data_IF_254752811701
#
_entry.id   IF_254752811701
#
_cell.length_a   1.000
_cell.length_b   1.000
_cell.length_c   1.000
_cell.angle_alpha   90.00
_cell.angle_beta   90.00
_cell.angle_gamma   90.00
#
_symmetry.space_group_name_H-M   'P 1'
#
loop_
_entity.id
_entity.type
_entity.pdbx_description
1 polymer ?
#
# COMPACT_ATOMS: atom_id res chain seq x y z
N UNK A 1 -10.93 -1.74 -22.10
CA UNK A 1 -10.57 -1.84 -21.22
C UNK A 1 -11.34 -0.83 -20.16
N UNK A 2 -12.66 -0.51 -19.69
CA UNK A 2 -13.23 0.37 -19.36
C UNK A 2 -12.20 1.59 -18.66
N UNK A 3 -11.53 1.00 -17.68
CA UNK A 3 -10.79 2.00 -17.06
C UNK A 3 -10.20 2.67 -17.77
N UNK A 4 -9.26 2.31 -18.67
CA UNK A 4 -8.30 3.12 -19.30
C UNK A 4 -8.85 3.54 -20.30
N UNK A 5 -10.13 4.50 -20.95
CA UNK A 5 -11.07 4.81 -21.50
C UNK A 5 -11.25 6.01 -20.47
N UNK A 6 -10.74 6.42 -19.42
CA UNK A 6 -10.97 7.15 -18.56
C UNK A 6 -9.39 7.98 -18.93
N UNK A 7 -10.25 9.79 -18.73
CA UNK A 7 -8.73 10.40 -18.82
C UNK A 7 -7.59 10.34 -17.26
N UNK A 8 -6.12 10.03 -18.12
CA UNK A 8 -5.50 10.02 -16.56
C UNK A 8 -5.47 10.39 -15.31
N UNK A 9 -6.25 11.95 -15.64
CA UNK A 9 -6.51 12.57 -13.92
C UNK A 9 -7.36 11.55 -13.38
N UNK A 10 -8.15 10.80 -13.68
CA UNK A 10 -9.24 10.32 -13.08
C UNK A 10 -9.33 8.84 -12.84
N UNK A 11 -8.03 8.30 -13.79
CA UNK A 11 -7.68 6.67 -13.36
C UNK A 11 -6.31 7.10 -12.07
N UNK A 12 -5.82 8.04 -12.09
CA UNK A 12 -4.88 8.52 -10.60
C UNK A 12 -5.97 8.88 -9.83
N UNK A 13 -6.98 9.42 -9.87
CA UNK A 13 -7.81 9.37 -8.33
C UNK A 13 -8.66 8.26 -7.78
N UNK A 14 -8.98 7.39 -8.59
CA UNK A 14 -8.71 5.86 -8.57
C UNK A 14 -7.95 5.19 -7.94
N UNK A 15 -6.99 5.46 -8.31
CA UNK A 15 -5.65 4.83 -7.74
C UNK A 15 -5.42 5.11 -6.46
N UNK A 16 -5.57 6.20 -6.28
CA UNK A 16 -5.13 7.15 -4.93
C UNK A 16 -6.25 6.39 -3.74
N UNK A 17 -7.88 6.44 -4.56
CA UNK A 17 -8.93 5.96 -3.31
C UNK A 17 -8.29 4.39 -3.62
N UNK A 18 -8.41 4.07 -4.05
CA UNK A 18 -8.48 2.48 -3.95
C UNK A 18 -6.94 1.82 -3.00
N UNK A 19 -5.72 2.64 -3.60
CA UNK A 19 -4.39 2.01 -3.22
C UNK A 19 -3.94 2.69 -1.44
N UNK A 20 -4.80 3.57 -1.62
CA UNK A 20 -4.64 4.35 -0.05
C UNK A 20 -4.95 3.86 0.88
N UNK A 21 -4.36 3.59 2.15
CA UNK A 21 -4.99 2.78 3.22
C UNK A 21 -5.30 3.87 3.89
N UNK A 22 -5.96 4.89 3.75
CA UNK A 22 -6.42 5.87 4.37
C UNK A 22 -6.67 6.11 5.93
N UNK A 23 -6.47 6.43 6.79
CA UNK A 23 -6.51 5.85 8.91
C UNK A 23 -5.76 4.81 9.13
N UNK A 24 -4.93 4.21 8.12
CA UNK A 24 -4.00 2.91 8.30
C UNK A 24 -2.78 3.33 8.45
N UNK A 25 -1.67 2.42 8.87
CA UNK A 25 -0.18 2.49 8.76
C UNK A 25 -0.16 1.12 8.00
N UNK A 26 0.50 0.60 7.21
CA UNK A 26 1.04 -0.76 6.39
C UNK A 26 2.44 -1.42 7.47
N UNK A 27 2.09 -2.11 8.09
CA UNK A 27 3.55 -2.56 9.02
C UNK A 27 3.35 -4.29 8.24
N UNK A 28 5.05 -3.59 8.02
CA UNK A 28 5.97 -4.76 7.34
C UNK A 28 6.84 -5.52 8.81
N UNK A 29 6.87 -6.63 8.55
CA UNK A 29 6.78 -8.10 9.31
C UNK A 29 7.73 -8.76 8.53
N UNK A 30 8.49 -9.73 9.31
CA UNK A 30 9.21 -10.73 8.77
C UNK A 30 8.05 -11.64 8.08
N UNK A 31 7.45 -11.60 6.95
CA UNK A 31 6.99 -12.31 5.89
C UNK A 31 5.63 -11.88 6.05
N UNK A 32 5.14 -10.62 6.74
CA UNK A 32 3.73 -10.70 6.92
C UNK A 32 3.43 -9.10 6.82
N UNK A 33 2.34 -8.62 5.85
CA UNK A 33 1.87 -7.39 5.74
C UNK A 33 0.90 -7.02 6.24
N UNK A 34 1.01 -6.29 7.05
CA UNK A 34 -0.50 -6.13 8.14
C UNK A 34 -1.12 -4.59 7.79
N UNK A 35 -2.44 -4.23 7.83
CA UNK A 35 -2.71 -2.14 8.23
C UNK A 35 -3.29 -2.46 9.52
N UNK A 36 -2.89 -1.68 10.07
CA UNK A 36 -3.61 -0.91 11.45
C UNK A 36 -3.77 0.24 11.53
N UNK A 37 -4.95 0.59 12.25
CA UNK A 37 -5.27 1.97 12.66
C UNK A 37 -4.11 2.73 13.21
N UNK A 38 -4.23 4.25 12.34
CA UNK A 38 -3.12 5.05 12.40
C UNK A 38 -3.24 5.65 14.00
N UNK A 39 -4.73 5.84 14.50
CA UNK A 39 -4.51 6.60 16.27
C UNK A 39 -4.78 5.34 16.93
N UNK A 40 -4.38 4.43 16.94
CA UNK A 40 -4.73 3.27 17.79
C UNK A 40 -2.92 2.74 18.63
N UNK A 41 -3.08 3.01 19.74
CA UNK A 41 -1.57 2.43 20.41
C UNK A 41 -1.64 0.86 19.90
N UNK A 42 -0.47 0.31 19.63
CA UNK A 42 -0.13 -1.31 19.18
C UNK A 42 -0.61 -2.21 20.25
N UNK A 43 -0.40 -1.22 21.76
CA UNK A 43 -0.56 -2.52 22.77
C UNK A 43 -2.28 -2.39 23.05
N UNK A 44 -3.08 -1.16 22.24
CA UNK A 44 -4.26 -1.53 22.57
C UNK A 44 -5.19 -2.03 21.69
N UNK A 45 -4.61 -2.75 20.54
CA UNK A 45 -5.40 -3.23 19.51
C UNK A 45 -5.55 -4.90 19.71
N UNK A 46 -5.79 -4.97 20.88
CA UNK A 46 -6.39 -6.13 21.04
C UNK A 46 -8.11 -6.33 21.03
N UNK A 47 -8.89 -5.35 20.76
CA UNK A 47 -10.39 -5.23 20.81
C UNK A 47 -10.72 -4.10 19.80
N UNK A 48 -10.72 -3.81 18.49
CA UNK A 48 -11.23 -3.35 17.40
C UNK A 48 -11.75 -3.85 16.35
N UNK A 49 -13.76 -3.80 16.50
CA UNK A 49 -13.89 -3.99 15.55
C UNK A 49 -13.25 -3.84 14.11
N UNK A 50 -12.94 -4.61 13.67
CA UNK A 50 -12.04 -4.97 12.28
C UNK A 50 -13.23 -4.39 10.82
N UNK A 51 -13.50 -3.26 10.73
CA UNK A 51 -13.56 -2.76 9.83
C UNK A 51 -12.24 -3.18 8.78
N UNK A 52 -12.58 -4.20 8.59
CA UNK A 52 -11.56 -5.27 7.75
C UNK A 52 -11.16 -4.36 6.43
N UNK A 53 -9.98 -3.90 6.32
CA UNK A 53 -9.44 -3.52 5.38
C UNK A 53 -9.19 -4.64 4.33
N UNK A 54 -10.33 -4.58 3.02
CA UNK A 54 -9.90 -5.51 1.91
C UNK A 54 -8.43 -5.74 2.12
N UNK A 55 -8.28 -7.47 2.44
CA UNK A 55 -6.75 -8.15 2.45
C UNK A 55 -5.70 -7.62 1.51
N UNK A 56 -4.52 -6.93 1.87
CA UNK A 56 -4.09 -6.08 1.23
C UNK A 56 -3.59 -7.07 -0.23
N UNK A 57 -3.47 -8.26 -0.36
CA UNK A 57 -3.77 -9.27 -1.46
C UNK A 57 -4.43 -8.27 -2.69
N UNK A 58 -6.12 -7.93 -2.19
CA UNK A 58 -7.30 -7.87 -3.08
C UNK A 58 -6.52 -6.43 -3.76
N UNK A 59 -6.03 -5.54 -2.57
CA UNK A 59 -5.96 -4.04 -3.04
C UNK A 59 -4.56 -3.71 -4.07
N UNK A 60 -3.81 -4.55 -3.66
CA UNK A 60 -2.59 -4.68 -4.76
C UNK A 60 -2.66 -5.45 -5.81
N UNK A 61 -3.98 -6.43 -6.05
CA UNK A 61 -4.24 -6.96 -7.29
C UNK A 61 -4.54 -6.01 -8.46
N UNK A 62 -4.63 -4.49 -8.34
CA UNK A 62 -5.01 -3.62 -9.23
C UNK A 62 -3.49 -3.34 -9.87
N UNK A 63 -2.76 -3.57 -9.28
CA UNK A 63 -1.20 -3.32 -9.83
C UNK A 63 -0.65 -4.62 -10.34
N UNK A 64 -1.32 -6.11 -10.52
CA UNK A 64 -1.49 -7.17 -11.56
C UNK A 64 -2.09 -7.36 -12.70
N UNK A 65 -3.17 -5.99 -12.70
CA UNK A 65 -3.75 -6.19 -14.36
C UNK A 65 -3.05 -6.02 -15.45
N UNK A 66 -2.23 -4.83 -15.18
CA UNK A 66 -1.93 -4.92 -16.60
C UNK A 66 -0.51 -3.57 -16.48
N UNK A 67 0.50 -4.11 -17.36
CA UNK A 67 1.45 -3.61 -17.53
C UNK A 67 1.53 -1.48 -17.49
N UNK A 68 0.48 -1.12 -17.99
CA UNK A 68 0.43 0.27 -17.62
C UNK A 68 -0.38 0.52 -16.63
N UNK A 69 -1.51 -0.35 -15.98
CA UNK A 69 -2.19 0.15 -14.84
C UNK A 69 -0.89 0.02 -13.69
N UNK A 70 -0.07 -0.94 -13.63
CA UNK A 70 1.01 -1.30 -12.59
C UNK A 70 1.63 0.31 -12.84
N UNK A 71 2.33 0.71 -14.07
CA UNK A 71 3.12 1.92 -14.12
C UNK A 71 2.82 3.37 -13.40
N UNK A 72 1.53 3.64 -13.54
CA UNK A 72 0.73 4.66 -13.55
C UNK A 72 0.28 4.56 -11.52
N UNK A 73 0.17 3.13 -11.04
CA UNK A 73 -0.51 3.22 -10.22
C UNK A 73 0.30 3.22 -8.79
N UNK A 74 1.78 2.07 -9.03
CA UNK A 74 2.33 1.55 -8.39
C UNK A 74 3.06 3.19 -7.80
N UNK A 75 3.59 3.77 -8.39
CA UNK A 75 4.16 5.68 -7.59
C UNK A 75 2.95 5.93 -6.67
N UNK A 76 1.69 5.69 -6.81
CA UNK A 76 0.72 6.54 -5.49
C UNK A 76 0.98 5.55 -4.75
N UNK A 77 0.97 3.91 -5.05
CA UNK A 77 0.92 3.15 -3.83
C UNK A 77 2.12 3.73 -2.63
N UNK A 78 3.19 3.45 -2.86
CA UNK A 78 4.43 3.89 -2.37
C UNK A 78 4.26 5.50 -2.03
N UNK A 79 3.53 6.11 -2.73
CA UNK A 79 3.90 7.45 -1.63
C UNK A 79 2.65 7.65 -1.11
N UNK A 80 1.80 7.18 -0.90
CA UNK A 80 0.44 8.06 -0.07
C UNK A 80 0.23 7.04 0.79
N UNK A 81 1.17 5.84 1.18
CA UNK A 81 0.82 4.91 1.93
C UNK A 81 2.04 5.08 2.86
N UNK A 82 1.80 5.30 4.63
CA UNK A 82 2.63 5.23 5.59
C UNK A 82 3.53 3.55 5.89
N UNK A 83 4.36 3.04 5.99
CA UNK A 83 4.98 1.90 6.32
C UNK A 83 5.35 2.26 7.25
N UNK A 84 5.18 1.44 8.48
CA UNK A 84 6.18 0.87 9.46
C UNK A 84 7.16 -0.62 9.53
N UNK A 85 8.01 -0.54 9.87
CA UNK A 85 8.81 -1.66 9.77
C UNK A 85 8.97 -2.38 11.39
N UNK A 86 9.17 -3.42 11.81
CA UNK A 86 9.06 -4.52 12.86
C UNK A 86 10.37 -4.22 13.61
N UNK A 87 11.28 -3.83 12.47
CA UNK A 87 12.92 -4.02 12.95
C UNK A 87 13.43 -3.51 11.52
N UNK A 88 14.88 -2.93 11.68
CA UNK A 88 15.47 -2.67 10.67
C UNK A 88 16.34 -3.51 10.09
N UNK A 89 15.79 -4.85 9.89
CA UNK A 89 15.98 -6.44 8.89
C UNK A 89 15.39 -6.10 8.01
N UNK A 90 13.91 -6.01 8.59
CA UNK A 90 12.68 -6.09 7.61
C UNK A 90 12.60 -4.73 6.75
N UNK A 91 12.70 -3.38 7.23
CA UNK A 91 13.27 -2.32 6.21
C UNK A 91 14.58 -2.85 5.56
N UNK A 92 15.51 -3.22 5.68
CA UNK A 92 16.33 -3.26 4.53
C UNK A 92 15.99 -4.51 3.57
N UNK A 93 15.54 -5.56 3.96
CA UNK A 93 14.59 -6.45 3.18
C UNK A 93 13.74 -5.88 2.66
N UNK A 94 12.82 -5.19 2.60
CA UNK A 94 11.72 -4.49 2.15
C UNK A 94 12.13 -3.94 1.08
N UNK A 95 13.52 -2.89 1.60
CA UNK A 95 14.02 -2.21 0.12
C UNK A 95 14.53 -2.97 -0.66
N UNK A 96 15.49 -3.57 -0.10
CA UNK A 96 16.03 -4.93 -1.55
C UNK A 96 15.20 -5.47 -2.58
N UNK A 97 13.77 -5.74 -2.09
CA UNK A 97 12.96 -6.87 -2.23
C UNK A 97 12.05 -5.80 -3.41
N UNK A 98 12.07 -4.32 -3.48
CA UNK A 98 11.39 -3.57 -3.88
C UNK A 98 12.20 -2.90 -5.15
N UNK A 99 13.11 -3.39 -4.81
CA UNK A 99 14.45 -2.39 -6.46
C UNK A 99 14.62 -1.31 -6.12
N UNK A 100 15.39 -0.65 -6.97
CA UNK A 100 16.42 0.83 -7.03
C UNK A 100 14.86 2.09 -7.17
N UNK A 101 14.46 1.67 -8.58
CA UNK A 101 13.27 2.41 -8.74
C UNK A 101 12.10 2.32 -7.45
N UNK A 102 11.74 1.73 -7.34
CA UNK A 102 10.70 2.04 -6.31
C UNK A 102 10.71 2.70 -5.44
N UNK A 103 12.08 2.01 -4.81
CA UNK A 103 12.51 3.50 -3.61
C UNK A 103 12.09 4.93 -3.79
N UNK A 104 12.28 5.59 -4.70
CA UNK A 104 12.34 6.84 -5.48
C UNK A 104 10.83 7.66 -4.76
N UNK A 105 9.78 6.13 -4.43
CA UNK A 105 8.38 6.97 -4.50
C UNK A 105 8.36 6.91 -2.70
N UNK A 106 8.92 6.12 -2.01
CA UNK A 106 8.86 5.73 -0.60
C UNK A 106 8.81 7.26 -0.02
N UNK A 107 8.33 7.87 1.07
CA UNK A 107 7.99 8.74 1.96
C UNK A 107 8.47 8.59 3.07
#
# INVERSE_FOLDING_TARGET
CPLMELPVELRLKIYRLVLKATGFRLRVGRGTFLAYEEKVPVWASTSQNIFTMPRISKMLALLSVSKQIHSEAMPEFYRENHFEFLDMSCLKSFLTNIGTERRKFIR
#
